data_IF_842418427472
#
_entry.id   IF_842418427472
#
_cell.length_a   1.000
_cell.length_b   1.000
_cell.length_c   1.000
_cell.angle_alpha   90.00
_cell.angle_beta   90.00
_cell.angle_gamma   90.00
#
_symmetry.space_group_name_H-M   'P 1'
#
loop_
_entity.id
_entity.type
_entity.pdbx_description
1 polymer ?
#
# COMPACT_ATOMS: atom_id res chain seq x y z
N UNK A 1 -32.95 -50.02 73.80
CA UNK A 1 -32.25 -50.03 73.06
C UNK A 1 -32.34 -50.19 71.24
N UNK A 2 -32.20 -48.98 71.14
CA UNK A 2 -32.73 -48.74 69.79
C UNK A 2 -31.48 -48.50 68.81
N UNK A 3 -31.12 -48.82 67.95
CA UNK A 3 -30.22 -48.31 67.02
C UNK A 3 -31.02 -47.72 65.81
N UNK A 4 -30.43 -46.34 65.62
CA UNK A 4 -30.97 -45.50 64.70
C UNK A 4 -29.79 -45.88 63.62
N UNK A 5 -30.21 -46.21 61.81
CA UNK A 5 -29.35 -46.37 60.91
C UNK A 5 -29.41 -44.90 60.20
N UNK A 6 -28.05 -44.42 60.40
CA UNK A 6 -27.94 -43.35 59.24
C UNK A 6 -27.97 -43.24 57.81
N UNK A 7 -28.93 -43.05 56.90
CA UNK A 7 -28.84 -43.04 54.94
C UNK A 7 -27.76 -42.09 55.24
N UNK A 8 -26.39 -42.75 53.76
CA UNK A 8 -25.95 -41.80 53.70
C UNK A 8 -26.55 -41.43 52.29
N UNK A 9 -26.56 -39.72 52.06
CA UNK A 9 -27.06 -39.53 50.96
C UNK A 9 -25.46 -39.56 50.04
N UNK A 10 -25.51 -39.96 48.38
CA UNK A 10 -24.69 -39.79 47.43
C UNK A 10 -25.05 -38.55 46.68
N UNK A 11 -24.30 -37.20 46.99
CA UNK A 11 -24.58 -36.18 45.79
C UNK A 11 -23.69 -36.68 44.30
N UNK A 12 -24.22 -36.93 43.50
CA UNK A 12 -23.13 -37.13 42.21
C UNK A 12 -23.32 -35.96 41.45
N UNK A 13 -21.97 -35.38 41.28
CA UNK A 13 -21.85 -33.46 41.00
C UNK A 13 -21.68 -33.95 39.51
N UNK A 14 -22.85 -33.84 38.61
CA UNK A 14 -22.33 -34.02 37.12
C UNK A 14 -21.38 -32.77 37.05
N UNK A 15 -20.49 -33.08 36.41
CA UNK A 15 -19.06 -32.39 35.29
C UNK A 15 -19.87 -32.11 33.97
N UNK A 16 -20.08 -30.89 34.08
CA UNK A 16 -20.47 -29.89 32.89
C UNK A 16 -19.52 -29.56 32.35
N UNK A 17 -18.94 -30.14 31.30
CA UNK A 17 -17.94 -29.75 30.00
C UNK A 17 -18.63 -28.52 29.38
N UNK A 18 -18.05 -27.42 29.54
CA UNK A 18 -18.54 -26.74 29.00
C UNK A 18 -17.37 -26.43 27.45
N UNK A 19 -17.98 -26.42 26.89
CA UNK A 19 -16.93 -26.78 25.40
C UNK A 19 -17.11 -25.19 24.86
N UNK A 20 -16.08 -24.66 25.54
CA UNK A 20 -15.81 -23.17 24.64
C UNK A 20 -14.83 -23.31 23.72
N UNK A 21 -15.98 -22.67 22.41
CA UNK A 21 -15.53 -22.86 21.00
C UNK A 21 -14.83 -21.96 21.08
N UNK A 22 -13.71 -21.70 20.77
CA UNK A 22 -13.15 -20.58 20.45
C UNK A 22 -13.14 -20.85 18.97
N UNK A 23 -14.09 -19.38 18.38
CA UNK A 23 -14.26 -19.07 17.39
C UNK A 23 -12.98 -18.53 16.71
N UNK A 24 -11.83 -19.11 16.44
CA UNK A 24 -10.31 -18.56 16.00
C UNK A 24 -10.27 -17.58 14.62
N UNK A 25 -11.16 -15.99 14.97
CA UNK A 25 -10.85 -15.37 13.37
C UNK A 25 -9.49 -15.39 13.06
N UNK A 26 -9.15 -16.08 11.76
CA UNK A 26 -8.00 -16.04 10.97
C UNK A 26 -7.93 -14.50 10.48
N UNK A 27 -8.08 -13.21 11.18
CA UNK A 27 -7.82 -12.08 10.10
C UNK A 27 -6.36 -12.34 9.38
N UNK A 28 -7.00 -13.20 8.55
CA UNK A 28 -6.33 -12.93 7.38
C UNK A 28 -5.26 -11.65 7.21
N UNK A 29 -3.90 -11.48 6.95
CA UNK A 29 -2.98 -10.43 7.17
C UNK A 29 -2.82 -10.62 5.77
N UNK A 30 -4.01 -9.56 4.74
CA UNK A 30 -3.52 -9.33 3.87
C UNK A 30 -2.28 -8.71 3.38
N UNK A 31 -1.39 -8.86 2.76
CA UNK A 31 -0.14 -8.36 2.56
C UNK A 31 0.04 -6.84 1.62
N UNK A 32 -0.12 -5.70 2.54
CA UNK A 32 0.28 -4.79 1.90
C UNK A 32 1.11 -4.76 0.23
N UNK A 33 -0.67 -4.06 -0.59
CA UNK A 33 -0.40 -4.29 -2.19
C UNK A 33 -1.10 -2.90 -2.57
N UNK A 34 -0.11 -2.59 -3.57
CA UNK A 34 -0.91 -1.32 -4.69
C UNK A 34 -1.44 -2.07 -5.93
N UNK A 35 -2.58 -1.37 -5.97
CA UNK A 35 -3.29 -1.83 -7.09
C UNK A 35 -3.14 -1.20 -8.64
N UNK A 36 -3.27 -1.87 -9.57
CA UNK A 36 -2.86 -1.18 -10.94
C UNK A 36 -4.11 0.18 -11.30
N UNK A 37 -3.21 1.63 -11.43
CA UNK A 37 -3.70 2.89 -11.05
C UNK A 37 -3.75 3.30 -12.39
N UNK A 38 -4.04 3.68 -13.64
CA UNK A 38 -4.09 4.04 -15.10
C UNK A 38 -3.96 5.60 -14.39
N UNK A 39 -3.08 6.10 -15.56
CA UNK A 39 -2.92 7.79 -15.50
C UNK A 39 -3.43 8.74 -15.55
N UNK A 40 -5.35 8.35 -16.17
CA UNK A 40 -6.38 9.02 -16.08
C UNK A 40 -7.04 8.71 -15.10
N UNK A 41 -7.39 8.07 -14.18
CA UNK A 41 -7.69 7.97 -13.12
C UNK A 41 -7.15 8.93 -12.41
N UNK A 42 -5.45 9.19 -11.75
CA UNK A 42 -5.40 10.20 -11.32
C UNK A 42 -5.12 11.47 -11.72
N UNK A 43 -5.12 11.61 -13.23
CA UNK A 43 -5.22 13.04 -13.61
C UNK A 43 -6.94 13.66 -13.24
N UNK A 44 -7.88 12.42 -13.36
CA UNK A 44 -8.94 13.28 -13.34
C UNK A 44 -9.34 13.81 -12.15
N UNK A 45 -9.00 13.07 -10.95
CA UNK A 45 -8.77 12.81 -9.41
C UNK A 45 -7.86 14.42 -9.38
N UNK A 46 -7.01 14.65 -9.75
CA UNK A 46 -6.25 15.77 -9.84
C UNK A 46 -7.13 16.79 -10.31
N UNK A 47 -7.74 17.19 -11.15
CA UNK A 47 -8.57 17.96 -12.18
C UNK A 47 -9.11 18.38 -11.33
N UNK A 48 -9.87 17.35 -10.79
CA UNK A 48 -11.26 17.50 -9.75
C UNK A 48 -11.11 18.53 -8.76
N UNK A 49 -10.01 18.03 -8.13
CA UNK A 49 -9.56 19.01 -7.00
C UNK A 49 -8.87 20.41 -7.49
N UNK A 50 -8.97 20.81 -8.75
CA UNK A 50 -8.47 21.98 -9.28
C UNK A 50 -7.21 22.28 -9.88
N UNK A 51 -6.28 20.83 -9.75
CA UNK A 51 -4.74 21.01 -10.29
C UNK A 51 -5.08 21.52 -11.91
N UNK A 52 -3.27 21.68 -12.16
CA UNK A 52 -2.98 22.18 -13.52
C UNK A 52 -1.86 21.43 -13.82
N UNK A 53 -1.57 19.77 -14.17
CA UNK A 53 -1.14 19.41 -14.59
C UNK A 53 0.44 19.97 -15.25
N UNK A 54 1.59 20.13 -14.53
CA UNK A 54 2.54 20.62 -15.28
C UNK A 54 4.07 19.43 -15.00
N UNK A 55 4.11 18.52 -14.16
CA UNK A 55 4.92 17.23 -13.87
C UNK A 55 3.96 16.20 -14.14
N UNK A 56 4.84 15.05 -14.69
CA UNK A 56 3.88 13.73 -14.54
C UNK A 56 5.12 12.19 -14.58
N UNK A 57 4.68 11.42 -14.01
CA UNK A 57 5.44 10.40 -13.87
C UNK A 57 4.81 9.16 -13.61
N UNK A 58 4.43 8.52 -14.49
CA UNK A 58 3.86 6.79 -14.49
C UNK A 58 4.94 6.02 -14.06
N UNK A 59 4.95 5.30 -12.90
CA UNK A 59 5.78 4.20 -12.01
C UNK A 59 4.91 2.72 -12.59
N UNK A 60 5.68 2.10 -13.81
CA UNK A 60 4.82 1.16 -13.46
C UNK A 60 6.07 -0.12 -12.99
N UNK A 61 5.55 -1.33 -12.53
CA UNK A 61 6.05 -2.38 -11.81
C UNK A 61 7.06 -2.99 -12.58
N UNK A 62 8.33 -3.39 -12.12
CA UNK A 62 9.65 -3.54 -12.81
C UNK A 62 10.26 -4.66 -12.05
N UNK A 63 11.35 -5.09 -12.70
CA UNK A 63 11.79 -6.92 -11.94
C UNK A 63 13.12 -6.67 -11.49
N UNK A 64 14.27 -7.30 -11.42
CA UNK A 64 15.18 -6.76 -10.17
C UNK A 64 16.44 -5.71 -11.03
N UNK A 65 15.78 -5.90 -12.41
CA UNK A 65 16.80 -4.86 -13.47
C UNK A 65 16.36 -3.68 -13.99
N UNK A 66 15.21 -3.49 -13.30
CA UNK A 66 14.25 -2.21 -13.40
C UNK A 66 13.78 -2.26 -14.96
N UNK A 67 13.42 -3.60 -15.74
CA UNK A 67 12.87 -3.65 -16.54
C UNK A 67 11.44 -4.14 -16.57
N UNK A 68 10.54 -2.97 -17.17
CA UNK A 68 9.16 -2.73 -17.21
C UNK A 68 8.37 -4.29 -17.45
N UNK A 69 7.40 -4.75 -16.35
CA UNK A 69 7.25 -6.18 -16.75
C UNK A 69 6.01 -5.82 -18.62
N UNK A 70 6.28 -6.61 -19.00
CA UNK A 70 5.13 -6.49 -20.73
C UNK A 70 3.65 -6.27 -19.62
N UNK A 71 3.32 -5.71 -20.39
CA UNK A 71 1.94 -5.20 -19.79
C UNK A 71 1.65 -4.25 -18.65
N UNK A 72 2.22 -3.94 -17.85
CA UNK A 72 2.10 -3.32 -16.59
C UNK A 72 1.38 -2.27 -16.86
N UNK A 73 0.07 -2.07 -16.22
CA UNK A 73 -0.59 -1.09 -16.00
C UNK A 73 0.43 0.10 -14.31
N UNK A 74 0.67 1.16 -14.24
CA UNK A 74 1.19 1.83 -13.25
C UNK A 74 0.55 1.46 -11.83
N UNK A 75 1.44 1.50 -10.87
CA UNK A 75 1.13 1.41 -9.21
C UNK A 75 1.08 2.61 -8.49
N UNK A 76 1.48 3.83 -9.22
CA UNK A 76 1.61 4.65 -8.72
C UNK A 76 1.95 6.27 -9.91
N UNK A 77 1.70 6.93 -9.91
CA UNK A 77 1.43 8.38 -10.73
C UNK A 77 1.69 9.29 -9.43
N UNK A 78 2.73 9.99 -9.97
CA UNK A 78 3.24 11.25 -9.72
C UNK A 78 2.37 12.39 -10.86
N UNK A 79 1.99 13.58 -9.88
CA UNK A 79 1.83 14.65 -11.03
C UNK A 79 2.02 15.86 -10.12
N UNK A 80 2.73 16.58 -10.61
CA UNK A 80 3.28 17.66 -9.49
C UNK A 80 3.66 17.72 -8.30
N UNK A 81 3.32 17.79 -7.29
CA UNK A 81 3.54 17.80 -5.68
C UNK A 81 2.87 16.82 -5.16
N UNK A 82 2.41 15.73 -5.68
CA UNK A 82 0.98 14.86 -5.43
C UNK A 82 1.36 13.52 -6.07
N UNK A 83 1.79 12.54 -5.26
CA UNK A 83 1.59 10.92 -5.48
C UNK A 83 0.39 10.16 -5.37
N UNK A 84 -0.36 9.74 -6.20
CA UNK A 84 -1.23 8.72 -6.64
C UNK A 84 -1.07 7.62 -6.75
N UNK A 85 -1.79 6.80 -5.73
CA UNK A 85 -1.89 5.30 -5.26
C UNK A 85 -3.53 4.65 -5.46
N UNK A 86 -3.50 3.29 -5.33
CA UNK A 86 -4.40 2.75 -5.50
C UNK A 86 -4.83 1.55 -4.17
N UNK A 87 -5.61 1.75 -3.48
CA UNK A 87 -5.42 0.10 -2.40
C UNK A 87 -6.91 0.08 -1.89
N UNK A 88 -7.58 -1.20 -2.14
CA UNK A 88 -8.38 -1.25 -1.36
C UNK A 88 -9.83 -0.69 -2.62
N UNK A 89 -9.45 -0.79 -3.95
CA UNK A 89 -10.44 -0.32 -5.24
C UNK A 89 -9.95 1.53 -4.84
N UNK A 90 -9.71 2.29 -3.96
CA UNK A 90 -9.79 3.34 -3.91
C UNK A 90 -8.29 4.11 -4.53
N UNK A 91 -8.41 5.60 -4.98
CA UNK A 91 -7.16 6.22 -5.15
C UNK A 91 -7.02 6.97 -4.06
N UNK A 92 -5.63 7.14 -3.51
CA UNK A 92 -5.60 7.92 -2.80
C UNK A 92 -4.66 9.12 -2.96
N UNK A 93 -4.06 9.92 -2.49
CA UNK A 93 -3.29 11.62 -2.43
C UNK A 93 -2.78 11.50 -1.87
N UNK A 94 -1.69 11.48 -2.08
CA UNK A 94 -0.61 11.80 -0.76
C UNK A 94 0.04 13.06 -1.74
N UNK A 95 0.40 14.06 -0.24
CA UNK A 95 1.24 15.52 -0.42
C UNK A 95 2.30 15.20 -0.47
N UNK A 96 3.25 15.85 -1.36
CA UNK A 96 4.79 15.84 -1.06
C UNK A 96 5.08 16.57 0.45
N UNK A 97 6.33 16.01 1.23
CA UNK A 97 6.46 16.50 2.61
C UNK A 97 7.64 17.03 2.64
N UNK A 98 8.45 16.32 1.50
CA UNK A 98 10.26 16.47 1.90
C UNK A 98 10.66 15.68 0.46
N UNK A 99 11.74 16.52 -0.24
CA UNK A 99 12.68 16.22 -1.38
C UNK A 99 13.76 16.67 -1.17
N UNK A 100 14.92 15.76 -1.53
CA UNK A 100 16.08 15.94 -1.91
C UNK A 100 16.64 15.22 -3.05
N UNK A 101 17.97 15.31 -3.72
CA UNK A 101 18.56 15.38 -4.85
C UNK A 101 18.31 13.77 -5.65
N UNK A 102 17.76 12.61 -4.29
CA UNK A 102 17.10 11.71 -4.96
C UNK A 102 15.80 10.81 -4.66
N UNK A 103 15.86 11.18 -3.02
CA UNK A 103 14.44 11.23 -2.61
C UNK A 103 13.26 11.84 -2.52
N UNK A 104 12.11 11.11 -2.76
CA UNK A 104 10.83 12.23 -2.59
C UNK A 104 10.01 11.38 -1.42
N UNK A 105 9.76 12.22 -0.22
CA UNK A 105 8.28 12.44 0.76
C UNK A 105 7.15 12.49 0.31
N UNK A 106 6.14 11.49 0.40
CA UNK A 106 4.55 11.61 0.50
C UNK A 106 4.09 11.36 1.58
N UNK A 107 2.96 12.35 1.87
CA UNK A 107 1.93 11.05 3.15
C UNK A 107 0.79 12.17 3.37
N UNK A 108 -0.11 10.98 3.57
CA UNK A 108 -1.80 11.32 4.09
C UNK A 108 -2.31 10.38 4.55
N UNK A 109 -3.09 10.86 6.16
CA UNK A 109 -3.81 10.17 6.69
C UNK A 109 -3.44 8.77 7.02
N UNK A 110 -1.75 8.41 7.85
CA UNK A 110 -1.17 7.55 7.94
C UNK A 110 -0.49 6.34 7.41
N UNK A 111 -0.83 6.90 5.97
CA UNK A 111 -0.06 6.58 5.01
C UNK A 111 1.19 7.25 4.44
N UNK A 112 1.96 6.82 3.91
CA UNK A 112 3.63 7.44 3.48
C UNK A 112 4.14 6.48 2.52
N UNK A 113 4.61 7.28 1.42
CA UNK A 113 5.63 6.72 0.50
C UNK A 113 6.81 7.44 0.29
N UNK A 114 8.00 6.77 -0.31
CA UNK A 114 9.40 7.23 -0.69
C UNK A 114 9.35 6.88 -1.91
N UNK A 115 9.75 7.79 -2.76
CA UNK A 115 10.19 7.55 -4.17
C UNK A 115 11.97 7.95 -3.81
N UNK A 116 12.29 6.82 -4.35
CA UNK A 116 14.12 6.58 -4.54
C UNK A 116 14.27 7.07 -5.67
N UNK A 117 14.92 8.05 -6.78
CA UNK A 117 15.84 7.59 -8.19
C UNK A 117 16.87 7.33 -7.80
N UNK A 118 16.86 6.10 -8.60
CA UNK A 118 18.24 5.34 -8.67
C UNK A 118 18.92 5.38 -9.81
N UNK A 119 18.49 5.50 -10.93
CA UNK A 119 18.88 6.26 -12.54
C UNK A 119 18.06 7.36 -13.34
N UNK A 120 18.49 8.02 -13.73
CA UNK A 120 17.74 8.77 -14.95
C UNK A 120 18.85 8.70 -16.26
N UNK A 121 18.14 8.71 -17.28
CA UNK A 121 18.26 8.87 -18.65
C UNK A 121 17.56 9.04 -19.85
N UNK A 122 17.83 8.68 -21.05
CA UNK A 122 16.89 9.69 -22.47
C UNK A 122 16.49 10.63 -21.60
N UNK A 123 17.42 11.43 -22.02
CA UNK A 123 16.99 13.01 -21.37
C UNK A 123 15.73 13.41 -22.55
N UNK A 124 15.10 14.11 -22.66
CA UNK A 124 14.57 14.87 -23.90
C UNK A 124 15.60 16.12 -24.23
N UNK A 125 15.22 16.32 -26.04
CA UNK A 125 15.79 17.00 -26.14
C UNK A 125 15.80 18.59 -25.21
N UNK A 126 15.17 18.89 -24.75
CA UNK A 126 15.29 20.06 -23.81
C UNK A 126 15.48 19.88 -22.36
N UNK A 127 16.01 18.32 -22.37
CA UNK A 127 15.53 17.98 -20.58
C UNK A 127 14.56 18.40 -19.79
N UNK A 128 13.05 18.33 -20.60
CA UNK A 128 12.17 18.42 -20.05
C UNK A 128 11.55 17.34 -19.60
N UNK A 129 11.84 15.98 -19.79
CA UNK A 129 11.49 14.86 -19.12
C UNK A 129 12.80 13.79 -19.48
N UNK A 130 12.61 12.83 -18.90
CA UNK A 130 13.71 11.21 -18.68
C UNK A 130 13.09 10.47 -18.15
N UNK A 131 14.22 9.14 -18.60
CA UNK A 131 13.19 8.18 -18.13
C UNK A 131 14.01 7.44 -16.75
N UNK A 132 13.21 7.16 -15.67
CA UNK A 132 13.76 6.44 -14.72
C UNK A 132 13.63 5.21 -13.86
N UNK A 133 14.48 4.60 -13.30
CA UNK A 133 14.41 3.61 -12.23
C UNK A 133 14.11 3.93 -10.56
N UNK A 134 13.02 3.82 -10.24
CA UNK A 134 12.69 4.34 -8.96
C UNK A 134 12.09 3.07 -7.80
N UNK A 135 12.93 3.23 -6.80
CA UNK A 135 12.42 2.12 -6.19
C UNK A 135 11.42 2.83 -5.15
N UNK A 136 10.26 2.52 -4.81
CA UNK A 136 8.60 2.83 -4.12
C UNK A 136 8.73 2.21 -2.88
N UNK A 137 9.34 2.55 -2.02
CA UNK A 137 8.40 1.93 -0.71
C UNK A 137 7.51 2.97 -0.19
N UNK A 138 6.23 2.12 -0.13
CA UNK A 138 4.97 2.30 0.64
C UNK A 138 4.71 1.71 1.85
N UNK A 139 4.13 2.34 2.85
CA UNK A 139 3.60 2.26 4.28
C UNK A 139 2.21 2.64 4.71
N UNK A 140 1.54 1.84 5.22
CA UNK A 140 -0.06 2.01 5.83
C UNK A 140 0.14 1.03 6.68
N UNK A 141 -0.75 1.22 7.65
CA UNK A 141 -1.03 0.75 8.99
C UNK A 141 -0.08 -0.22 9.59
N UNK A 142 1.07 0.50 9.65
CA UNK A 142 2.10 -0.39 9.93
C UNK A 142 2.88 -1.69 8.96
N UNK A 143 2.39 -1.93 8.30
CA UNK A 143 3.04 -2.80 6.84
C UNK A 143 3.79 -1.86 5.79
N UNK A 144 4.58 -2.57 5.74
CA UNK A 144 5.20 -1.53 4.39
C UNK A 144 6.04 -2.60 3.19
N UNK A 145 5.71 -2.12 1.84
CA UNK A 145 5.42 -2.74 0.78
C UNK A 145 6.59 -2.37 -0.22
N UNK A 146 7.60 -2.72 -1.13
CA UNK A 146 8.96 -2.02 -1.82
C UNK A 146 8.55 -2.63 -3.24
N UNK A 147 8.92 -1.77 -3.76
CA UNK A 147 8.05 -1.90 -5.85
C UNK A 147 10.03 -1.58 -6.39
N UNK A 148 10.41 -1.86 -6.84
CA UNK A 148 11.06 -1.57 -8.41
C UNK A 148 9.91 -0.91 -9.33
N UNK A 149 10.45 -0.01 -9.50
CA UNK A 149 9.79 0.52 -10.82
C UNK A 149 10.39 1.24 -11.80
N UNK A 150 9.81 1.29 -13.19
CA UNK A 150 10.30 2.14 -14.27
C UNK A 150 9.11 2.99 -14.47
N UNK A 151 9.39 4.43 -14.50
CA UNK A 151 9.02 5.56 -15.30
C UNK A 151 9.26 6.01 -16.37
N UNK A 152 8.25 6.11 -17.39
CA UNK A 152 9.03 6.77 -18.36
C UNK A 152 8.77 7.72 -19.20
N UNK A 153 9.31 8.60 -19.93
CA UNK A 153 9.20 10.03 -19.93
C UNK A 153 8.78 10.99 -18.71
N UNK A 154 9.00 10.68 -17.33
CA UNK A 154 9.31 11.56 -16.31
C UNK A 154 9.30 13.14 -17.08
N UNK A 155 8.43 13.93 -16.39
CA UNK A 155 8.89 15.24 -16.73
C UNK A 155 7.29 16.51 -17.36
N UNK A 156 7.85 17.14 -17.78
CA UNK A 156 6.76 18.23 -18.44
C UNK A 156 6.38 17.14 -19.88
#
# INVERSE_FOLDING_TARGET
MTKKHTAAHRHRVGQALAFILSCGYLAGCSALELEPLTYQEAVTQYQEGGGIENYRCALVPADEQYQAKADAQPIAVEIDEVLFVKIDGFVHELQQREIDETHTAYAFEGMSATLTTVSQFNPSEYNESDDRHVDLAFESAGQTATYKTFGAACGL
#
